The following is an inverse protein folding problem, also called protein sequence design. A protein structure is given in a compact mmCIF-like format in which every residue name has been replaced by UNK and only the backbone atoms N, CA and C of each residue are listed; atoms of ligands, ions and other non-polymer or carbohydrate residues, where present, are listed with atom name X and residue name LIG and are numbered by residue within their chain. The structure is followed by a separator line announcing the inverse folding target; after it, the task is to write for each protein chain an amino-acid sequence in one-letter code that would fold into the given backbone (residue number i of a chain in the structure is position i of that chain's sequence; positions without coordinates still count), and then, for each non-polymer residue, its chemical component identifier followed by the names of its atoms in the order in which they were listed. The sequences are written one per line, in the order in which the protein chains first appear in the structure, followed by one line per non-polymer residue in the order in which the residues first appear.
data_IF_030816753436
#
_entry.id   IF_030816753436
#
_cell.length_a   1.000
_cell.length_b   1.000
_cell.length_c   1.000
_cell.angle_alpha   90.00
_cell.angle_beta   90.00
_cell.angle_gamma   90.00
#
_symmetry.space_group_name_H-M   'P 1'
#
loop_
_entity.id
_entity.type
_entity.pdbx_description
1 polymer ?
#
# COMPACT_ATOMS: atom_id res chain seq x y z
N UNK A 1 -16.86 -4.17 3.34
CA UNK A 1 -15.80 -3.80 2.29
C UNK A 1 -16.42 -4.15 1.32
N UNK A 2 -16.64 -5.45 0.73
CA UNK A 2 -17.60 -6.12 -0.74
C UNK A 2 -18.69 -5.34 -1.04
N UNK A 3 -19.97 -4.75 0.10
CA UNK A 3 -20.64 -3.68 -0.71
C UNK A 3 -20.48 -2.55 -1.52
N UNK A 4 -18.90 -2.06 -0.81
CA UNK A 4 -19.10 -0.57 -1.04
C UNK A 4 -18.47 -0.86 -2.71
N UNK A 5 -17.44 -2.18 -2.94
CA UNK A 5 -17.38 -2.50 -4.20
C UNK A 5 -18.23 -2.79 -5.22
N UNK A 6 -18.99 -3.32 -4.95
CA UNK A 6 -20.25 -3.95 -5.69
C UNK A 6 -20.97 -2.44 -5.78
N UNK A 7 -21.33 -1.76 -4.91
CA UNK A 7 -22.29 -0.18 -5.06
C UNK A 7 -20.88 0.65 -6.21
N UNK A 8 -19.57 0.41 -6.23
CA UNK A 8 -19.01 1.17 -6.95
C UNK A 8 -19.05 0.73 -8.53
N UNK A 9 -19.27 -0.54 -8.69
CA UNK A 9 -19.23 -1.05 -9.91
C UNK A 9 -20.23 -1.28 -10.43
N UNK A 10 -21.48 -1.22 -9.72
CA UNK A 10 -22.96 -0.55 -10.47
C UNK A 10 -23.15 0.93 -10.83
N UNK A 11 -22.30 1.72 -10.44
CA UNK A 11 -22.42 2.82 -10.53
C UNK A 11 -21.47 3.35 -11.62
N UNK A 12 -20.38 2.40 -11.94
CA UNK A 12 -19.63 2.98 -13.10
C UNK A 12 -18.52 3.59 -12.60
N UNK A 13 -18.29 3.41 -11.00
CA UNK A 13 -17.20 4.27 -10.70
C UNK A 13 -15.99 3.68 -10.01
N UNK A 14 -15.87 2.29 -10.42
CA UNK A 14 -14.91 1.77 -9.65
C UNK A 14 -13.64 1.79 -10.61
N UNK A 15 -13.57 1.92 -11.95
CA UNK A 15 -12.58 2.29 -12.49
C UNK A 15 -11.68 3.20 -12.60
N UNK A 16 -12.46 4.88 -12.34
CA UNK A 16 -11.99 5.82 -11.78
C UNK A 16 -12.12 6.06 -9.96
N UNK A 17 -12.12 5.48 -9.06
CA UNK A 17 -12.13 5.26 -8.01
C UNK A 17 -10.87 3.94 -7.08
N UNK A 18 -9.55 4.76 -7.06
CA UNK A 18 -8.65 4.26 -6.21
C UNK A 18 -9.48 3.69 -4.83
N UNK A 19 -9.36 2.34 -4.13
CA UNK A 19 -9.48 1.67 -3.39
C UNK A 19 -8.19 1.27 -2.33
N UNK A 20 -7.77 1.74 -1.14
CA UNK A 20 -6.76 1.39 -0.34
C UNK A 20 -7.76 0.81 0.64
N UNK A 21 -7.42 -0.21 0.85
CA UNK A 21 -7.70 -1.02 2.76
C UNK A 21 -6.54 -1.19 3.10
N UNK A 22 -6.27 -0.87 4.50
CA UNK A 22 -4.37 -0.97 5.02
C UNK A 22 -5.38 -0.50 6.87
N UNK A 23 -3.83 -0.75 7.34
CA UNK A 23 -3.76 -0.97 8.96
C UNK A 23 -2.39 0.38 8.65
N UNK A 24 -1.86 0.34 9.79
CA UNK A 24 -0.68 0.93 10.32
C UNK A 24 0.63 0.37 10.19
N UNK A 25 0.24 -0.91 10.84
CA UNK A 25 1.17 -1.76 10.99
C UNK A 25 0.47 -3.32 11.18
N UNK A 26 1.13 -3.92 11.01
CA UNK A 26 1.24 -5.53 11.19
C UNK A 26 1.05 -6.46 12.58
N UNK A 27 0.45 -7.70 12.68
CA UNK A 27 0.00 -8.29 13.72
C UNK A 27 1.28 -9.28 13.78
N UNK A 28 2.00 -9.72 14.91
CA UNK A 28 2.83 -10.79 14.96
C UNK A 28 1.74 -12.22 14.79
N UNK A 29 3.27 -12.93 14.53
CA UNK A 29 2.60 -14.58 13.82
C UNK A 29 1.97 -14.86 15.44
N UNK A 30 2.98 -14.50 16.95
CA UNK A 30 2.84 -15.09 18.30
C UNK A 30 1.81 -14.01 18.77
N UNK A 31 1.83 -14.72 20.17
CA UNK A 31 1.00 -13.60 21.42
C UNK A 31 1.95 -13.73 22.68
N UNK A 32 2.06 -12.67 23.38
CA UNK A 32 2.53 -12.09 24.42
C UNK A 32 1.64 -12.71 25.89
N UNK A 33 1.04 -14.18 25.69
CA UNK A 33 0.24 -14.06 26.14
C UNK A 33 -1.01 -14.81 25.54
N UNK A 34 -2.69 -14.28 26.35
CA UNK A 34 -3.82 -14.50 25.62
C UNK A 34 -4.54 -13.98 25.39
N UNK A 35 -4.49 -12.37 25.38
CA UNK A 35 -4.54 -11.23 25.37
C UNK A 35 -4.53 -10.68 23.53
N UNK A 36 -4.05 -11.44 22.67
CA UNK A 36 -3.90 -10.45 21.70
C UNK A 36 -2.38 -11.01 21.06
N UNK A 37 -2.09 -10.61 20.11
CA UNK A 37 -1.21 -10.30 19.38
C UNK A 37 -0.06 -8.87 19.33
N UNK A 38 1.10 -8.82 19.16
CA UNK A 38 2.03 -7.91 19.08
C UNK A 38 2.21 -7.16 18.01
N UNK A 39 2.42 -5.16 18.14
CA UNK A 39 2.72 -4.72 16.58
C UNK A 39 3.72 -5.47 16.21
N UNK A 40 3.53 -5.58 14.68
CA UNK A 40 4.72 -6.08 13.62
C UNK A 40 5.26 -4.91 12.26
N UNK A 41 6.01 -4.36 12.69
CA UNK A 41 6.98 -3.55 12.12
C UNK A 41 7.79 -4.38 10.74
N UNK A 42 7.81 -5.75 10.76
CA UNK A 42 8.61 -6.48 10.06
C UNK A 42 7.63 -6.89 8.06
N UNK A 43 6.56 -6.99 8.96
CA UNK A 43 5.72 -7.30 7.65
C UNK A 43 3.96 -6.97 8.21
N UNK A 44 3.20 -6.84 7.19
CA UNK A 44 2.21 -6.58 6.64
C UNK A 44 0.87 -7.12 5.58
N UNK A 45 -0.17 -7.00 5.44
CA UNK A 45 -0.74 -7.04 4.17
C UNK A 45 -1.60 -5.48 4.28
N UNK A 46 -1.95 -5.35 2.86
CA UNK A 46 -3.16 -4.43 2.33
C UNK A 46 -3.50 -4.73 1.46
N UNK A 47 -4.61 -4.47 1.02
CA UNK A 47 -5.14 -4.48 -0.50
C UNK A 47 -5.89 -3.28 -1.51
N UNK A 48 -5.65 -3.37 -2.43
CA UNK A 48 -6.17 -1.86 -3.56
C UNK A 48 -7.29 -2.71 -4.21
N UNK A 49 -7.58 -1.64 -5.26
CA UNK A 49 -8.75 -2.28 -6.24
C UNK A 49 -9.29 -0.78 -6.51
N UNK A 50 -9.90 -0.90 -8.15
CA UNK A 50 -9.88 0.11 -9.15
C UNK A 50 -9.13 1.05 -9.45
N UNK A 51 -9.41 2.43 -10.06
CA UNK A 51 -8.27 3.25 -10.28
C UNK A 51 -7.25 2.73 -11.11
N UNK A 52 -7.20 2.03 -11.71
CA UNK A 52 -5.84 1.45 -12.40
C UNK A 52 -5.24 0.77 -12.04
N UNK A 53 -5.55 -0.37 -10.85
CA UNK A 53 -4.92 -1.47 -10.32
C UNK A 53 -5.30 -2.87 -10.78
N UNK A 54 -4.27 -3.82 -10.92
CA UNK A 54 -4.44 -5.05 -11.90
C UNK A 54 -5.26 -5.97 -10.47
N UNK A 55 -6.49 -6.42 -10.81
CA UNK A 55 -6.91 -7.26 -10.30
C UNK A 55 -6.69 -8.56 -10.20
N UNK A 56 -6.65 -9.25 -8.93
CA UNK A 56 -6.39 -10.81 -8.95
C UNK A 56 -4.25 -11.08 -9.13
N UNK A 57 -4.01 -9.53 -8.55
CA UNK A 57 -2.74 -9.66 -8.19
C UNK A 57 -2.59 -9.95 -6.63
N UNK A 58 -0.81 -10.98 -7.15
CA UNK A 58 -0.45 -11.07 -5.31
C UNK A 58 1.03 -10.12 -5.66
N UNK A 59 1.45 -9.44 -4.62
CA UNK A 59 2.64 -8.79 -5.17
C UNK A 59 3.62 -8.95 -3.62
N UNK A 60 4.27 -9.87 -3.18
CA UNK A 60 5.08 -10.24 -2.62
C UNK A 60 4.77 -11.17 -1.27
N UNK A 61 5.24 -11.45 -0.31
CA UNK A 61 5.42 -12.68 0.05
C UNK A 61 6.17 -12.56 1.84
N UNK A 62 5.52 -12.63 2.71
CA UNK A 62 6.29 -13.37 3.91
C UNK A 62 7.08 -14.13 4.49
N UNK A 63 7.72 -14.23 5.38
CA UNK A 63 8.51 -15.77 5.52
C UNK A 63 7.31 -17.12 6.10
N UNK A 64 7.77 -18.37 5.66
CA UNK A 64 6.90 -19.25 6.45
C UNK A 64 6.33 -18.78 7.58
N UNK A 65 6.75 -18.43 8.46
CA UNK A 65 6.25 -17.87 9.93
C UNK A 65 5.21 -16.49 9.70
N UNK A 66 5.13 -15.99 9.03
CA UNK A 66 4.66 -14.89 8.27
C UNK A 66 5.04 -13.53 9.26
N UNK A 67 6.13 -13.73 9.83
CA UNK A 67 7.04 -12.58 10.16
C UNK A 67 7.40 -11.47 10.01
N UNK A 68 8.05 -11.48 8.50
CA UNK A 68 8.92 -10.18 7.62
C UNK A 68 8.40 -10.50 6.47
N UNK A 69 8.64 -9.23 5.83
CA UNK A 69 8.66 -9.63 4.25
C UNK A 69 9.45 -10.39 3.64
N UNK A 70 9.74 -11.18 2.71
CA UNK A 70 11.03 -11.68 2.12
C UNK A 70 11.02 -11.65 0.46
N UNK A 71 9.94 -11.57 -0.19
CA UNK A 71 9.76 -11.54 -1.25
C UNK A 71 9.17 -10.06 -1.72
N UNK A 72 9.87 -9.04 -2.96
CA UNK A 72 8.50 -7.80 -3.42
C UNK A 72 8.82 -7.23 -2.67
N UNK A 73 9.57 -6.61 -1.24
CA UNK A 73 9.19 -6.04 -0.31
C UNK A 73 8.66 -4.68 -0.88
N UNK A 74 7.50 -4.61 -0.44
CA UNK A 74 7.49 -2.99 -0.57
C UNK A 74 7.45 -1.85 0.45
N UNK A 75 7.75 -1.16 0.62
CA UNK A 75 7.22 -0.19 1.89
C UNK A 75 6.10 1.14 1.66
N UNK A 76 6.02 1.72 2.58
CA UNK A 76 4.75 2.59 2.96
C UNK A 76 5.32 3.59 1.58
N UNK A 77 6.43 4.08 1.17
CA UNK A 77 6.96 4.97 0.18
C UNK A 77 6.56 4.80 -0.97
N UNK A 78 7.00 3.39 -1.30
CA UNK A 78 6.62 2.85 -2.68
C UNK A 78 4.48 3.11 -2.99
N UNK A 79 3.66 2.51 -1.88
CA UNK A 79 2.66 2.66 -1.69
C UNK A 79 2.27 4.19 -2.31
N UNK A 80 2.89 5.16 -1.62
CA UNK A 80 2.58 6.17 -2.06
C UNK A 80 2.75 6.97 -3.05
N UNK A 81 4.09 6.46 -3.64
CA UNK A 81 4.55 6.69 -5.14
C UNK A 81 3.67 6.06 -5.67
N UNK A 82 3.04 5.07 -6.03
CA UNK A 82 2.20 4.05 -6.88
C UNK A 82 0.59 4.98 -6.88
N UNK A 83 0.05 5.46 -5.40
CA UNK A 83 -0.82 6.08 -5.45
C UNK A 83 -0.75 7.55 -6.17
N UNK A 84 0.15 8.30 -5.86
CA UNK A 84 0.18 9.44 -7.04
C UNK A 84 0.31 9.36 -8.35
N UNK A 85 1.33 7.96 -8.57
CA UNK A 85 1.44 7.60 -9.86
C UNK A 85 -0.44 7.93 -10.75
N UNK A 86 -1.03 6.77 -9.99
CA UNK A 86 -2.46 6.55 -10.50
C UNK A 86 -3.00 7.71 -10.68
N UNK A 87 -2.79 8.88 -10.08
CA UNK A 87 -3.51 10.24 -9.56
C UNK A 87 -2.58 11.29 -11.08
N UNK A 88 -1.77 10.44 -11.87
CA UNK A 88 -1.04 11.21 -13.03
C UNK A 88 -0.06 12.06 -12.12
N UNK A 89 0.24 11.57 -11.09
CA UNK A 89 1.66 12.88 -10.94
C UNK A 89 3.15 12.65 -10.28
N UNK A 90 4.04 13.26 -10.48
CA UNK A 90 5.08 12.89 -10.53
C UNK A 90 5.40 13.21 -9.06
N UNK A 91 5.45 12.00 -8.44
CA UNK A 91 6.00 11.55 -6.89
C UNK A 91 7.26 12.58 -6.42
N UNK A 92 8.02 12.35 -7.49
CA UNK A 92 9.15 13.20 -7.00
C UNK A 92 9.30 14.69 -7.20
N UNK A 93 8.48 15.43 -8.10
CA UNK A 93 8.15 16.62 -8.05
C UNK A 93 7.35 17.18 -7.69
N UNK A 94 6.91 17.14 -6.22
CA UNK A 94 6.01 17.06 -5.23
C UNK A 94 7.02 17.80 -4.29
N UNK A 95 7.73 18.18 -4.85
CA UNK A 95 8.78 18.43 -3.44
C UNK A 95 8.78 19.80 -3.18
N UNK A 96 8.99 20.32 -1.71
CA UNK A 96 9.16 21.51 -1.46
C UNK A 96 10.29 21.61 0.03
N UNK A 97 10.91 22.97 0.01
CA UNK A 97 12.10 23.19 0.65
C UNK A 97 11.64 23.76 1.98
N UNK A 98 11.69 23.23 2.98
CA UNK A 98 11.29 23.10 4.11
C UNK A 98 12.43 22.96 5.53
N UNK A 99 12.76 23.76 6.55
CA UNK A 99 14.20 23.94 7.06
C UNK A 99 15.20 23.09 6.69
N UNK A 100 15.39 23.78 5.49
CA UNK A 100 16.80 23.35 5.15
C UNK A 100 17.13 22.17 4.31
N UNK A 101 15.66 20.99 4.36
CA UNK A 101 15.71 20.00 3.20
C UNK A 101 14.49 20.12 2.32
N UNK A 102 14.40 19.34 1.45
CA UNK A 102 13.90 19.34 0.42
C UNK A 102 12.62 18.25 1.14
N UNK A 103 11.90 18.24 0.78
CA UNK A 103 10.67 17.32 1.99
C UNK A 103 9.40 17.01 0.10
N UNK A 104 9.21 15.57 0.62
CA UNK A 104 7.82 15.41 -0.43
C UNK A 104 7.43 13.91 0.08
N UNK A 105 6.14 13.50 0.32
CA UNK A 105 5.32 12.79 0.63
C UNK A 105 6.18 11.33 1.01
N UNK A 106 7.03 10.96 -0.74
CA UNK A 106 7.60 9.83 -0.42
C UNK A 106 9.42 9.48 0.41
N UNK A 107 9.72 11.43 0.72
CA UNK A 107 10.86 11.39 1.16
C UNK A 107 12.33 11.44 0.09
N UNK A 108 13.32 10.99 0.36
CA UNK A 108 14.17 9.99 -0.62
C UNK A 108 14.15 9.26 -1.54
N UNK A 109 12.55 8.11 -0.89
CA UNK A 109 12.61 6.61 -1.45
C UNK A 109 11.28 6.92 -2.64
N UNK A 110 10.69 5.93 -2.45
CA UNK A 110 9.30 5.52 -3.35
C UNK A 110 9.85 5.05 -4.63
N UNK A 111 9.51 4.00 -4.85
CA UNK A 111 9.22 3.16 -6.37
C UNK A 111 7.99 3.12 -7.14
N UNK A 112 7.36 3.55 -7.95
CA UNK A 112 6.02 2.87 -8.43
C UNK A 112 6.10 1.23 -8.82
N UNK A 113 4.83 0.51 -7.87
CA UNK A 113 4.69 -0.74 -8.17
C UNK A 113 4.56 -0.93 -9.60
N UNK A 114 5.19 -0.96 -10.38
CA UNK A 114 4.14 -1.23 -12.18
C UNK A 114 3.61 -2.85 -11.81
N UNK A 115 4.27 -3.93 -11.42
CA UNK A 115 3.99 -5.10 -11.57
C UNK A 115 2.03 -5.11 -11.34
N UNK A 116 1.37 -4.07 -10.42
CA UNK A 116 0.47 -4.35 -9.74
C UNK A 116 -0.69 -3.32 -10.75
N UNK A 117 -0.05 -2.65 -11.72
CA UNK A 117 -0.87 -1.57 -12.41
C UNK A 117 -1.30 -2.36 -13.71
N UNK A 118 -2.58 -1.75 -14.14
CA UNK A 118 -3.52 -2.43 -15.53
C UNK A 118 -2.90 -1.86 -16.67
#
# INVERSE_FOLDING_TARGET
IGALIADLKERGLLDTTLLVFTGEFGRTPFAQGSDGRDHNQYGFSLWMAGGGIKGGTIYGATDEFGYKAVENKAEIHDLHATMLHLFGMDHTKLTYRFSGRDIRLTDVHGHVLHDILS
#
